data_IF_107124498582
#
_entry.id   IF_107124498582
#
_cell.length_a   1.000
_cell.length_b   1.000
_cell.length_c   1.000
_cell.angle_alpha   90.00
_cell.angle_beta   90.00
_cell.angle_gamma   90.00
#
_symmetry.space_group_name_H-M   'P 1'
#
loop_
_entity.id
_entity.type
_entity.pdbx_description
1 polymer ?
#
# COMPACT_ATOMS: atom_id res chain seq x y z
N UNK A 1 -11.24 15.19 -18.33
CA UNK A 1 -10.87 13.61 -17.44
C UNK A 1 -9.83 13.06 -18.89
N UNK A 2 -8.51 12.22 -18.37
CA UNK A 2 -7.92 11.81 -19.12
C UNK A 2 -7.82 9.87 -18.54
N UNK A 3 -8.08 9.20 -19.94
CA UNK A 3 -8.12 8.05 -19.96
C UNK A 3 -7.62 6.97 -18.89
N UNK A 4 -5.67 7.53 -18.59
CA UNK A 4 -4.97 7.09 -17.74
C UNK A 4 -6.02 7.27 -16.16
N UNK A 5 -6.47 8.48 -16.07
CA UNK A 5 -7.22 8.67 -14.84
C UNK A 5 -8.19 8.21 -14.00
N UNK A 6 -8.80 7.81 -15.38
CA UNK A 6 -10.37 7.49 -15.05
C UNK A 6 -9.99 5.36 -14.74
N UNK A 7 -8.68 5.01 -15.48
CA UNK A 7 -8.41 3.84 -14.86
C UNK A 7 -7.78 3.48 -13.42
N UNK A 8 -7.65 4.86 -13.19
CA UNK A 8 -6.61 4.74 -12.00
C UNK A 8 -8.01 5.03 -11.02
N UNK A 9 -8.85 5.71 -11.11
CA UNK A 9 -9.83 5.92 -10.44
C UNK A 9 -10.62 3.95 -10.28
N UNK A 10 -10.71 3.41 -11.37
CA UNK A 10 -11.49 2.60 -11.58
C UNK A 10 -10.77 1.32 -10.70
N UNK A 11 -9.30 1.16 -10.46
CA UNK A 11 -8.81 1.00 -9.44
C UNK A 11 -8.72 0.82 -8.77
N UNK A 12 -8.26 1.86 -7.69
CA UNK A 12 -9.07 2.53 -6.61
C UNK A 12 -10.08 2.27 -6.47
N UNK A 13 -10.99 2.05 -6.87
CA UNK A 13 -12.79 1.80 -6.71
C UNK A 13 -12.59 0.33 -6.65
N UNK A 14 -12.44 -0.88 -7.36
CA UNK A 14 -12.11 -2.39 -7.13
C UNK A 14 -11.38 -2.88 -5.34
N UNK A 15 -10.07 -2.03 -5.35
CA UNK A 15 -9.46 -2.07 -4.05
C UNK A 15 -10.56 -1.77 -3.07
N UNK A 16 -11.35 -0.44 -2.93
CA UNK A 16 -11.99 -0.28 -1.94
C UNK A 16 -12.99 -1.56 -1.57
N UNK A 17 -14.25 -1.42 -2.41
CA UNK A 17 -14.80 -2.49 -3.08
C UNK A 17 -14.26 -4.00 -1.92
N UNK A 18 -13.18 -4.25 -2.22
CA UNK A 18 -12.49 -5.46 -1.89
C UNK A 18 -12.12 -5.68 -0.34
N UNK A 19 -11.56 -4.39 -0.36
CA UNK A 19 -11.82 -3.59 1.72
C UNK A 19 -13.02 -4.38 2.39
N UNK A 20 -13.88 -3.15 2.06
CA UNK A 20 -15.35 -3.94 2.12
C UNK A 20 -15.80 -4.29 2.57
N UNK A 21 -15.71 -5.81 1.58
CA UNK A 21 -16.22 -7.21 1.69
C UNK A 21 -15.23 -7.49 2.70
N UNK A 22 -13.77 -7.55 3.00
CA UNK A 22 -13.06 -7.76 3.78
C UNK A 22 -13.67 -7.59 5.84
N UNK A 23 -14.31 -6.43 5.56
CA UNK A 23 -14.91 -5.85 7.13
C UNK A 23 -16.09 -6.43 7.07
N UNK A 24 -16.62 -6.56 5.91
CA UNK A 24 -18.10 -7.74 5.81
C UNK A 24 -18.12 -8.93 6.93
N UNK A 25 -16.84 -9.70 6.16
CA UNK A 25 -16.11 -10.85 6.55
C UNK A 25 -15.94 -10.96 7.56
N UNK A 26 -15.34 -10.05 8.65
CA UNK A 26 -14.93 -9.98 9.87
C UNK A 26 -15.91 -9.31 10.39
N UNK A 27 -17.03 -8.59 10.16
CA UNK A 27 -18.18 -8.25 10.80
C UNK A 27 -19.12 -9.89 11.21
N UNK A 28 -19.15 -10.57 9.58
CA UNK A 28 -19.93 -12.07 10.17
C UNK A 28 -19.58 -12.92 11.08
N UNK A 29 -18.02 -12.83 10.93
CA UNK A 29 -17.45 -13.88 12.03
C UNK A 29 -17.49 -13.01 13.29
N UNK A 30 -17.50 -11.78 14.07
CA UNK A 30 -18.04 -10.61 15.17
C UNK A 30 -19.64 -11.23 15.76
N UNK A 31 -20.40 -11.61 14.72
CA UNK A 31 -21.74 -11.40 15.06
C UNK A 31 -22.15 -12.15 15.91
N UNK A 32 -22.95 -11.92 16.96
CA UNK A 32 -23.28 -12.86 17.92
C UNK A 32 -24.80 -13.53 17.66
N UNK A 33 -25.77 -12.57 16.45
CA UNK A 33 -26.71 -13.43 16.10
C UNK A 33 -26.35 -13.86 14.54
N UNK A 34 -27.09 -14.72 14.23
CA UNK A 34 -26.60 -15.46 12.71
C UNK A 34 -27.31 -15.00 12.02
N UNK A 35 -28.56 -14.41 11.75
CA UNK A 35 -29.34 -13.49 11.06
C UNK A 35 -28.34 -12.71 10.82
N UNK A 36 -27.95 -11.99 11.47
CA UNK A 36 -26.62 -10.86 11.26
C UNK A 36 -25.24 -11.27 10.17
N UNK A 37 -25.04 -12.72 10.60
CA UNK A 37 -24.00 -13.39 10.45
C UNK A 37 -24.09 -13.50 9.03
N UNK A 38 -25.44 -13.77 8.55
CA UNK A 38 -25.74 -14.53 7.27
C UNK A 38 -25.41 -13.36 6.41
N UNK A 39 -26.74 -12.18 6.81
CA UNK A 39 -26.35 -10.81 6.13
C UNK A 39 -25.65 -10.76 5.55
N UNK A 40 -24.31 -10.03 6.75
CA UNK A 40 -22.99 -9.93 6.37
C UNK A 40 -21.85 -10.24 5.30
N UNK A 41 -22.24 -11.92 5.46
CA UNK A 41 -21.39 -13.20 4.68
C UNK A 41 -22.16 -12.82 2.99
N UNK A 42 -23.15 -12.25 3.03
CA UNK A 42 -23.98 -11.73 1.34
C UNK A 42 -23.62 -10.58 1.35
N UNK A 43 -23.00 -9.90 1.70
CA UNK A 43 -22.49 -8.56 1.83
C UNK A 43 -21.02 -8.49 1.03
N UNK A 44 -20.56 -9.68 2.04
CA UNK A 44 -19.01 -9.94 1.41
C UNK A 44 -18.39 -10.32 0.33
N UNK A 45 -19.41 -10.97 0.02
CA UNK A 45 -19.39 -12.08 -0.93
C UNK A 45 -19.63 -11.06 -2.29
N UNK A 46 -20.93 -10.31 -1.96
CA UNK A 46 -21.63 -9.43 -3.15
C UNK A 46 -19.85 -8.54 -3.78
N UNK A 47 -19.27 -7.63 -2.55
CA UNK A 47 -18.63 -6.89 -2.71
C UNK A 47 -17.04 -7.25 -2.96
N UNK A 48 -17.24 -8.85 -2.68
CA UNK A 48 -15.76 -9.45 -3.15
C UNK A 48 -16.06 -9.83 -4.73
N UNK A 49 -17.25 -10.24 -4.89
CA UNK A 49 -17.56 -10.80 -6.64
C UNK A 49 -16.99 -9.54 -7.72
N UNK A 50 -18.26 -8.24 -6.99
CA UNK A 50 -18.14 -7.41 -7.96
C UNK A 50 -16.45 -6.66 -8.11
N UNK A 51 -15.79 -6.96 -7.12
CA UNK A 51 -14.27 -6.23 -6.91
C UNK A 51 -13.64 -7.02 -7.73
N UNK A 52 -13.54 -8.99 -7.97
CA UNK A 52 -12.82 -9.27 -8.65
C UNK A 52 -12.98 -8.88 -10.24
N UNK A 53 -14.47 -9.25 -10.65
CA UNK A 53 -14.85 -8.75 -11.66
C UNK A 53 -14.51 -7.47 -12.46
N UNK A 54 -14.46 -6.59 -11.57
CA UNK A 54 -14.20 -5.45 -12.06
C UNK A 54 -12.20 -5.60 -12.25
N UNK A 55 -11.48 -5.64 -11.00
CA UNK A 55 -10.59 -5.70 -11.21
C UNK A 55 -9.88 -7.04 -12.52
N UNK A 56 -10.80 -7.97 -12.97
CA UNK A 56 -10.48 -8.78 -14.05
C UNK A 56 -10.33 -8.14 -15.41
N UNK A 57 -11.45 -7.46 -15.93
CA UNK A 57 -11.88 -6.60 -16.61
C UNK A 57 -10.73 -5.44 -17.29
N UNK A 58 -10.57 -4.74 -15.98
CA UNK A 58 -9.24 -3.95 -16.07
C UNK A 58 -7.97 -4.47 -16.60
N UNK A 59 -7.76 -5.99 -16.06
CA UNK A 59 -6.51 -6.72 -16.33
C UNK A 59 -6.43 -7.11 -17.91
N UNK A 60 -8.02 -7.64 -18.16
CA UNK A 60 -8.24 -8.34 -19.25
C UNK A 60 -7.76 -6.95 -20.32
N UNK A 61 -7.92 -5.85 -19.86
CA UNK A 61 -7.60 -4.74 -20.29
C UNK A 61 -6.24 -4.19 -20.56
N UNK A 62 -5.09 -4.88 -19.52
CA UNK A 62 -3.99 -4.12 -19.26
C UNK A 62 -3.35 -5.48 -20.01
N UNK A 63 -3.76 -6.55 -20.24
CA UNK A 63 -3.33 -8.00 -21.12
C UNK A 63 -3.42 -7.93 -22.06
N UNK A 64 -4.14 -7.08 -22.83
CA UNK A 64 -4.37 -6.82 -24.59
C UNK A 64 -3.09 -5.96 -24.71
N UNK A 65 -2.81 -5.40 -23.61
CA UNK A 65 -1.30 -4.25 -23.94
C UNK A 65 -0.17 -4.65 -23.70
N UNK A 66 0.20 -5.61 -22.52
CA UNK A 66 1.65 -6.28 -22.40
C UNK A 66 1.85 -7.44 -22.32
N UNK A 67 1.64 -8.77 -23.05
CA UNK A 67 2.35 -9.68 -22.80
C UNK A 67 3.72 -9.96 -22.16
N UNK A 68 3.95 -10.97 -21.59
CA UNK A 68 5.30 -11.60 -21.15
C UNK A 68 5.81 -11.40 -19.36
N UNK A 69 5.68 -12.63 -19.36
CA UNK A 69 6.73 -12.96 -18.16
C UNK A 69 6.44 -12.97 -16.81
N UNK A 70 6.64 -14.42 -15.93
CA UNK A 70 6.43 -14.28 -14.77
C UNK A 70 7.40 -15.15 -13.87
N UNK A 71 8.35 -14.53 -12.92
CA UNK A 71 8.78 -15.39 -11.76
C UNK A 71 9.36 -14.67 -10.66
N UNK A 72 9.08 -14.70 -9.60
CA UNK A 72 10.12 -15.61 -8.38
C UNK A 72 11.36 -14.90 -8.23
N UNK A 73 11.63 -14.67 -6.46
CA UNK A 73 11.36 -15.37 -5.22
C UNK A 73 12.23 -14.68 -4.27
N UNK A 74 11.75 -14.97 -3.06
CA UNK A 74 13.06 -15.21 -1.46
C UNK A 74 13.35 -13.94 -1.39
N UNK A 75 13.58 -13.70 -0.10
CA UNK A 75 14.76 -13.99 0.96
C UNK A 75 15.14 -12.87 1.97
N UNK A 76 15.10 -13.53 2.97
CA UNK A 76 15.37 -13.11 4.86
C UNK A 76 16.08 -11.68 5.24
N UNK A 77 15.33 -11.43 6.46
CA UNK A 77 15.85 -10.78 7.19
C UNK A 77 16.76 -10.30 7.69
N UNK A 78 16.68 -9.00 8.86
CA UNK A 78 17.34 -8.85 10.16
C UNK A 78 17.86 -7.95 10.30
N UNK A 79 17.61 -7.01 11.47
CA UNK A 79 18.51 -5.84 12.07
C UNK A 79 18.82 -5.16 12.65
N UNK A 80 18.06 -4.29 12.97
CA UNK A 80 18.43 -3.47 14.07
C UNK A 80 20.05 -2.53 14.23
N UNK A 81 19.68 -0.83 14.00
CA UNK A 81 20.16 -0.44 15.26
C UNK A 81 19.44 1.37 15.32
N UNK A 82 18.94 1.99 16.13
CA UNK A 82 18.43 3.46 16.73
C UNK A 82 19.59 4.27 16.05
N UNK A 83 18.71 5.85 15.98
CA UNK A 83 19.12 6.74 16.61
C UNK A 83 18.42 8.13 15.45
N UNK A 84 17.67 9.05 15.94
CA UNK A 84 17.74 10.31 16.31
C UNK A 84 17.04 11.23 14.90
N UNK A 85 15.54 11.58 14.94
CA UNK A 85 15.12 12.60 14.36
C UNK A 85 16.23 13.40 14.15
N UNK A 86 15.77 14.11 12.38
CA UNK A 86 16.54 15.07 11.96
C UNK A 86 15.58 15.79 11.01
N UNK A 87 14.38 16.70 10.94
CA UNK A 87 14.05 17.45 10.32
C UNK A 87 14.78 18.20 9.04
N UNK A 88 15.42 18.05 8.18
CA UNK A 88 16.44 18.08 6.86
C UNK A 88 15.60 19.22 6.23
N UNK A 89 16.01 20.60 5.74
CA UNK A 89 15.30 21.19 4.87
C UNK A 89 16.48 20.58 3.25
N UNK A 90 15.70 19.68 2.82
CA UNK A 90 16.71 19.20 1.61
C UNK A 90 16.50 20.01 0.33
N UNK A 91 17.68 20.35 -0.34
CA UNK A 91 18.57 20.97 -1.77
C UNK A 91 17.11 20.60 -2.83
N UNK A 92 16.93 20.99 -3.47
CA UNK A 92 15.71 20.42 -4.64
C UNK A 92 16.35 19.23 -5.33
N UNK A 93 15.62 18.13 -4.76
CA UNK A 93 16.08 16.58 -4.77
C UNK A 93 15.21 16.18 -6.54
N UNK A 94 15.78 15.98 -7.70
CA UNK A 94 14.83 15.52 -8.54
C UNK A 94 14.39 13.87 -8.02
N UNK A 95 12.95 14.04 -8.01
CA UNK A 95 12.74 12.79 -7.72
C UNK A 95 11.92 11.83 -8.87
N UNK A 96 12.22 10.83 -9.15
CA UNK A 96 12.03 10.06 -10.04
C UNK A 96 10.34 9.49 -10.11
N UNK A 97 9.64 9.32 -10.76
CA UNK A 97 8.09 8.49 -10.82
C UNK A 97 8.49 6.98 -10.11
N UNK A 98 8.18 6.31 -9.23
CA UNK A 98 8.24 4.90 -9.31
C UNK A 98 7.02 4.50 -9.28
N UNK A 99 7.17 3.38 -10.12
CA UNK A 99 5.63 2.68 -10.20
C UNK A 99 5.05 1.34 -9.08
N UNK A 100 3.59 1.76 -8.46
CA UNK A 100 2.90 1.81 -7.08
C UNK A 100 3.24 -0.21 -6.80
N UNK A 101 3.73 -0.53 -7.96
CA UNK A 101 4.07 -1.75 -8.00
C UNK A 101 5.29 -2.34 -7.28
N UNK A 102 6.73 -1.43 -7.92
CA UNK A 102 7.82 -1.14 -8.01
C UNK A 102 7.79 -0.74 -6.04
N UNK A 103 6.89 0.00 -5.89
CA UNK A 103 6.91 0.51 -4.58
C UNK A 103 7.00 -0.40 -3.76
N UNK A 104 5.75 -1.34 -3.72
CA UNK A 104 5.01 -1.77 -2.82
C UNK A 104 5.99 -3.47 -2.93
N UNK A 105 6.77 -3.58 -3.83
CA UNK A 105 7.68 -5.06 -3.73
C UNK A 105 8.94 -4.64 -3.31
N UNK A 106 9.47 -3.33 -3.17
CA UNK A 106 10.65 -2.72 -2.48
C UNK A 106 10.19 -2.41 -1.12
N UNK A 107 9.13 -2.51 -0.42
CA UNK A 107 8.79 -1.85 0.77
C UNK A 107 8.43 -3.77 1.33
N UNK A 108 7.88 -4.44 0.44
CA UNK A 108 7.60 -6.01 1.19
C UNK A 108 8.71 -6.61 1.09
N UNK A 109 10.36 -6.04 0.56
CA UNK A 109 11.21 -6.77 0.22
C UNK A 109 12.15 -6.56 1.34
N UNK A 110 11.72 -5.45 1.77
CA UNK A 110 12.18 -4.76 3.29
C UNK A 110 11.65 -5.04 4.45
N UNK A 111 10.36 -6.00 4.30
CA UNK A 111 9.81 -6.41 5.48
C UNK A 111 9.07 -5.09 6.43
N UNK A 112 8.52 -3.94 5.45
CA UNK A 112 7.67 -3.43 6.08
C UNK A 112 6.48 -3.23 4.14
N UNK A 113 5.42 -4.05 5.76
CA UNK A 113 4.19 -4.06 5.03
C UNK A 113 3.26 -3.09 5.26
N UNK A 114 3.09 -2.15 4.04
CA UNK A 114 2.12 -0.96 4.32
C UNK A 114 0.58 -1.27 4.04
N UNK A 115 -0.05 -1.37 5.19
CA UNK A 115 -1.59 -0.86 5.05
C UNK A 115 -2.19 -0.69 3.70
N UNK A 116 -1.73 0.81 3.70
CA UNK A 116 -1.87 1.82 2.44
C UNK A 116 -0.39 1.99 2.12
N UNK A 117 -0.49 2.21 0.42
CA UNK A 117 0.42 3.52 -0.21
C UNK A 117 -0.17 4.02 -1.59
N UNK A 118 -0.07 5.63 -1.21
CA UNK A 118 -0.65 6.41 -2.15
C UNK A 118 0.36 7.61 -2.80
N UNK A 119 0.39 7.54 -4.07
CA UNK A 119 1.40 7.65 -4.72
C UNK A 119 0.71 9.81 -5.02
N UNK A 120 1.42 10.59 -5.03
CA UNK A 120 0.67 11.81 -5.40
C UNK A 120 1.74 12.27 -6.36
N UNK A 121 0.86 13.24 -6.76
CA UNK A 121 1.50 13.99 -8.00
C UNK A 121 2.57 14.45 -7.91
N UNK A 122 3.39 15.14 -6.76
CA UNK A 122 4.61 15.51 -6.71
C UNK A 122 5.65 14.37 -6.92
N UNK A 123 5.34 13.06 -6.93
CA UNK A 123 6.47 12.08 -6.96
C UNK A 123 6.40 11.43 -5.49
N UNK A 124 6.20 11.89 -4.95
CA UNK A 124 6.29 11.79 -2.96
C UNK A 124 5.09 10.03 -2.87
N UNK A 125 5.79 9.51 -2.24
CA UNK A 125 4.71 8.55 -1.71
C UNK A 125 3.89 8.66 -0.32
N UNK A 126 2.64 8.20 -0.14
CA UNK A 126 2.44 8.38 1.22
C UNK A 126 2.32 6.69 1.52
N UNK A 127 3.03 6.11 2.82
CA UNK A 127 2.91 4.77 2.90
C UNK A 127 1.94 5.22 4.15
N UNK A 128 0.97 3.99 4.55
CA UNK A 128 0.06 4.10 5.84
C UNK A 128 0.75 2.71 6.35
N UNK A 129 0.78 2.34 7.77
CA UNK A 129 1.13 1.00 8.31
C UNK A 129 -0.14 0.62 9.13
N UNK A 130 -0.16 -0.58 9.64
CA UNK A 130 -1.37 -0.95 10.73
C UNK A 130 -0.30 -0.46 11.88
N UNK A 131 -1.06 0.20 12.84
CA UNK A 131 -0.78 0.32 14.12
C UNK A 131 -0.48 -1.17 15.18
N UNK A 132 -0.94 -2.04 14.53
CA UNK A 132 -0.62 -3.64 15.28
C UNK A 132 0.44 -4.54 14.44
N UNK A 133 1.41 -3.80 13.68
CA UNK A 133 2.58 -4.28 13.05
C UNK A 133 3.78 -4.07 14.21
N UNK A 134 4.53 -5.16 14.54
CA UNK A 134 5.59 -5.40 15.58
C UNK A 134 6.32 -4.16 15.48
N UNK A 135 6.32 -3.88 14.49
CA UNK A 135 7.72 -2.67 14.24
C UNK A 135 7.29 -1.21 14.48
N UNK A 136 8.57 -0.63 15.41
CA UNK A 136 8.14 0.90 15.67
C UNK A 136 8.57 1.64 15.07
N UNK A 137 8.31 2.99 14.76
CA UNK A 137 8.28 3.64 13.91
C UNK A 137 9.41 4.33 12.94
N UNK A 138 10.46 4.42 14.44
CA UNK A 138 12.09 4.71 13.71
C UNK A 138 12.82 3.29 13.22
N UNK A 139 12.27 2.12 13.20
CA UNK A 139 12.41 0.78 12.88
C UNK A 139 12.13 0.87 11.17
N UNK A 140 11.08 1.44 11.32
CA UNK A 140 10.13 1.06 10.11
C UNK A 140 11.05 1.96 9.30
N UNK A 141 11.39 3.59 9.14
CA UNK A 141 12.00 4.42 8.67
C UNK A 141 13.09 3.65 8.52
N UNK A 142 13.79 2.57 8.90
CA UNK A 142 14.90 2.65 8.37
C UNK A 142 14.96 1.09 7.83
N UNK A 143 13.92 0.52 8.17
CA UNK A 143 13.41 -0.46 7.07
C UNK A 143 13.78 -0.24 5.38
N UNK A 144 12.67 0.78 5.68
CA UNK A 144 12.31 1.73 4.36
C UNK A 144 13.58 2.10 3.65
N UNK A 145 14.25 3.15 4.52
CA UNK A 145 15.72 3.62 4.17
C UNK A 145 16.72 2.86 3.78
N UNK A 146 16.78 1.49 4.21
CA UNK A 146 17.56 0.60 4.05
C UNK A 146 17.12 -0.44 2.26
N UNK A 147 16.24 0.05 2.10
CA UNK A 147 15.53 -1.21 1.36
C UNK A 147 15.69 -0.82 -0.33
N UNK A 148 16.16 0.46 -0.40
CA UNK A 148 16.94 0.88 -1.67
C UNK A 148 17.50 2.48 -1.54
N UNK A 149 18.56 2.56 -1.19
CA UNK A 149 19.91 3.95 -1.67
C UNK A 149 18.79 4.82 -2.25
N UNK A 150 17.70 5.14 -3.11
CA UNK A 150 17.10 6.04 -4.15
C UNK A 150 16.53 6.55 -2.80
N UNK A 151 15.95 6.02 -1.85
CA UNK A 151 14.56 6.21 -0.87
C UNK A 151 15.35 7.23 -0.04
N UNK A 152 14.15 8.85 -0.44
CA UNK A 152 14.36 9.49 0.78
C UNK A 152 13.59 9.91 1.41
N UNK A 153 13.76 9.95 2.44
CA UNK A 153 12.08 9.78 3.59
C UNK A 153 11.99 11.23 3.88
N UNK A 154 10.69 11.61 3.70
CA UNK A 154 10.44 13.36 3.39
C UNK A 154 10.06 13.49 5.30
N UNK A 155 8.87 12.58 5.44
CA UNK A 155 8.70 12.98 6.85
C UNK A 155 7.79 11.72 7.34
N UNK A 156 7.38 11.55 8.50
CA UNK A 156 7.17 10.01 9.22
C UNK A 156 6.25 10.47 10.85
N UNK A 157 5.35 10.12 11.22
CA UNK A 157 4.54 9.90 12.32
C UNK A 157 3.17 9.54 12.17
N UNK A 158 2.35 9.76 12.97
CA UNK A 158 1.13 9.00 13.27
C UNK A 158 -0.16 9.45 12.56
N UNK A 159 -0.95 8.72 11.56
CA UNK A 159 -2.45 9.84 11.13
C UNK A 159 -3.40 10.04 12.33
N UNK A 160 -3.34 11.42 12.31
CA UNK A 160 -4.38 12.32 13.18
C UNK A 160 -5.42 11.84 14.08
N UNK A 161 -6.33 11.04 12.78
CA UNK A 161 -7.17 10.51 13.57
C UNK A 161 -7.55 8.85 13.63
N UNK A 162 -6.41 8.06 12.88
CA UNK A 162 -6.37 6.35 13.37
C UNK A 162 -5.16 5.98 14.13
N UNK A 163 -4.62 7.14 14.31
CA UNK A 163 -3.13 6.58 15.13
C UNK A 163 -1.96 5.76 14.41
N UNK A 164 -2.48 5.39 13.04
CA UNK A 164 -1.66 4.72 12.47
C UNK A 164 -0.75 5.22 11.93
N UNK A 165 0.62 4.27 11.79
CA UNK A 165 2.33 5.34 11.58
C UNK A 165 1.88 5.43 9.96
N UNK A 166 2.74 6.42 9.65
CA UNK A 166 2.31 6.94 8.25
C UNK A 166 4.14 7.12 8.21
N UNK A 167 4.81 6.99 6.95
CA UNK A 167 6.18 7.42 6.43
C UNK A 167 5.87 7.93 4.94
N UNK A 168 5.97 9.19 4.73
CA UNK A 168 6.17 9.94 3.37
C UNK A 168 7.54 10.29 3.19
N UNK A 169 8.05 9.17 1.67
CA UNK A 169 9.21 9.23 1.21
C UNK A 169 8.89 9.59 -0.09
N UNK A 170 10.61 9.47 -1.07
CA UNK A 170 10.15 9.44 -2.45
C UNK A 170 11.71 9.04 -3.03
N UNK A 171 11.80 9.10 -3.81
CA UNK A 171 12.97 7.93 -4.73
C UNK A 171 13.73 9.06 -5.55
N UNK A 172 14.99 9.65 -5.19
CA UNK A 172 15.52 10.43 -5.95
C UNK A 172 16.75 9.82 -7.18
N UNK A 173 16.34 10.45 -8.07
CA UNK A 173 17.02 9.97 -9.54
C UNK A 173 19.09 9.68 -8.78
N UNK A 174 19.30 8.08 -9.20
CA UNK A 174 20.47 7.63 -8.91
C UNK A 174 21.76 7.83 -10.02
#
# INVERSE_FOLDING_TARGET
MDAQQLLHELRSLANRWALRARDYAREAKEAKDEKQASYSRGFADGYYKAATELAAMLQGDASRATGTVRAANTGASGGTTAGSGQNATASPINYVSVSLGEIVNILEFAGASPRDVNVRPDKTVYAVFSRWAPHSESERVAMIAGADPRIVILSFGKVKDSSDPYVEFAFKEG
#
